data_IF_920280219072
#
_entry.id   IF_920280219072
#
_cell.length_a   1.000
_cell.length_b   1.000
_cell.length_c   1.000
_cell.angle_alpha   90.00
_cell.angle_beta   90.00
_cell.angle_gamma   90.00
#
_symmetry.space_group_name_H-M   'P 1'
#
loop_
_entity.id
_entity.type
_entity.pdbx_description
1 polymer ?
#
# COMPACT_ATOMS: atom_id res chain seq x y z
N UNK A 1 -5.60 0.33 21.33
CA UNK A 1 -5.15 -0.82 20.60
C UNK A 1 -3.82 -1.04 21.00
N UNK A 2 -3.00 -0.60 21.99
CA UNK A 2 -1.70 -0.66 22.27
C UNK A 2 -0.89 -1.78 22.35
N UNK A 3 -1.46 -2.84 21.81
CA UNK A 3 -0.79 -4.56 21.55
C UNK A 3 0.12 -4.94 20.76
N UNK A 4 -0.27 -4.25 19.39
CA UNK A 4 0.37 -4.68 18.34
C UNK A 4 1.44 -3.46 17.37
N UNK A 5 2.38 -3.87 17.29
CA UNK A 5 3.33 -3.63 16.53
C UNK A 5 3.50 -3.18 15.04
N UNK A 6 2.49 -4.38 14.39
CA UNK A 6 2.77 -4.89 12.86
C UNK A 6 0.84 -5.00 13.04
N UNK A 7 0.68 -4.34 11.80
CA UNK A 7 -0.54 -5.02 10.93
C UNK A 7 -0.68 -5.42 9.48
N UNK A 8 -0.63 -6.69 9.58
CA UNK A 8 -0.84 -7.44 8.19
C UNK A 8 -1.70 -6.73 7.11
N UNK A 9 -1.48 -6.08 6.35
CA UNK A 9 -2.04 -5.56 5.13
C UNK A 9 -2.24 -6.48 3.80
N UNK A 10 -2.60 -7.54 4.03
CA UNK A 10 -2.48 -8.13 2.89
C UNK A 10 -3.76 -8.03 1.75
N UNK A 11 -3.70 -8.28 0.35
CA UNK A 11 -4.42 -8.18 -0.86
C UNK A 11 -4.31 -9.63 -0.96
N UNK A 12 -5.67 -9.90 -1.28
CA UNK A 12 -6.33 -11.06 -2.24
C UNK A 12 -5.42 -11.55 -3.36
N UNK A 13 -4.68 -10.43 -4.15
CA UNK A 13 -4.21 -10.50 -5.26
C UNK A 13 -3.31 -9.43 -5.36
N UNK A 14 -2.03 -10.29 -6.37
CA UNK A 14 -0.68 -9.41 -6.28
C UNK A 14 -1.02 -8.38 -7.43
N UNK A 15 -1.88 -7.18 -7.55
CA UNK A 15 -2.70 -6.54 -9.11
C UNK A 15 -1.98 -5.08 -8.49
N UNK A 16 -1.34 -4.77 -9.85
CA UNK A 16 -0.92 -3.38 -9.90
C UNK A 16 -2.16 -2.40 -9.79
N UNK A 17 -2.11 -0.97 -8.95
CA UNK A 17 -2.76 -0.30 -8.08
C UNK A 17 -4.43 -0.86 -7.02
N UNK A 18 -4.14 -2.28 -6.86
CA UNK A 18 -5.16 -2.99 -6.17
C UNK A 18 -4.57 -2.74 -4.34
N UNK A 19 -4.96 -1.37 -3.97
CA UNK A 19 -4.74 -1.36 -2.62
C UNK A 19 -5.90 -0.45 -2.01
N UNK A 20 -6.76 -1.57 -1.17
CA UNK A 20 -8.08 -1.98 -0.26
C UNK A 20 -7.90 -0.85 0.95
N UNK A 21 -9.24 -1.04 1.89
CA UNK A 21 -9.24 -0.49 3.63
C UNK A 21 -8.22 -1.13 4.52
N UNK A 22 -7.30 -2.16 4.20
CA UNK A 22 -6.37 -2.81 5.12
C UNK A 22 -5.51 -2.45 5.39
N UNK A 23 -4.70 -1.18 3.96
CA UNK A 23 -3.68 -0.31 4.90
C UNK A 23 -4.48 0.80 5.29
N UNK A 24 -5.47 1.36 4.86
CA UNK A 24 -5.61 2.51 5.71
C UNK A 24 -6.19 2.35 7.25
N UNK A 25 -6.96 1.27 7.29
CA UNK A 25 -6.92 0.89 8.51
C UNK A 25 -5.97 0.63 9.74
N UNK A 26 -4.57 0.18 9.21
CA UNK A 26 -3.36 0.00 9.85
C UNK A 26 -2.77 1.63 10.05
N UNK A 27 -2.79 2.41 8.68
CA UNK A 27 -2.71 3.97 8.50
C UNK A 27 -3.18 4.71 9.56
N UNK A 28 -4.60 4.83 9.83
CA UNK A 28 -5.50 5.29 10.81
C UNK A 28 -4.87 5.06 12.30
N UNK A 29 -4.17 4.14 12.95
CA UNK A 29 -3.70 3.88 13.69
C UNK A 29 -1.88 4.04 13.89
N UNK A 30 -1.22 4.42 15.22
CA UNK A 30 -0.05 3.78 15.29
C UNK A 30 0.75 2.59 15.45
N UNK A 31 0.53 1.26 14.03
CA UNK A 31 1.22 0.62 14.04
C UNK A 31 1.39 0.44 12.80
N UNK A 32 2.48 -0.31 12.32
CA UNK A 32 3.27 0.02 11.37
C UNK A 32 2.57 -1.30 10.36
N UNK A 33 2.11 -0.95 9.03
CA UNK A 33 1.50 -1.71 8.00
C UNK A 33 2.44 -2.57 6.84
N UNK A 34 2.57 -3.60 7.29
CA UNK A 34 3.12 -4.70 6.79
C UNK A 34 2.28 -5.04 5.52
N UNK A 35 2.13 -4.69 4.55
CA UNK A 35 1.69 -4.71 2.92
C UNK A 35 1.80 -5.68 2.38
N UNK A 36 1.47 -6.75 1.54
CA UNK A 36 1.61 -7.87 0.22
C UNK A 36 0.65 -7.36 -0.56
N UNK A 37 1.41 -6.94 -1.89
CA UNK A 37 0.18 -6.96 -3.34
C UNK A 37 1.15 -6.04 -3.88
N UNK A 38 0.46 -5.99 -5.21
CA UNK A 38 1.03 -5.84 -6.69
C UNK A 38 1.21 -4.35 -7.03
N UNK A 39 0.57 -3.84 -5.64
CA UNK A 39 0.85 -1.78 -6.18
C UNK A 39 2.21 -1.33 -6.02
N UNK A 40 2.43 0.00 -6.65
CA UNK A 40 3.53 0.97 -6.02
C UNK A 40 3.10 1.66 -5.18
N UNK A 41 2.98 0.57 -3.62
CA UNK A 41 3.13 2.15 -2.95
C UNK A 41 3.32 3.23 -2.66
N UNK A 42 4.30 3.79 -3.55
CA UNK A 42 4.51 4.99 -3.62
C UNK A 42 3.64 6.09 -4.09
N UNK A 43 2.74 5.52 -4.86
CA UNK A 43 2.10 6.15 -5.39
C UNK A 43 0.63 6.89 -4.06
N UNK A 44 0.47 5.80 -3.07
CA UNK A 44 -0.43 5.84 -2.78
C UNK A 44 -0.24 6.49 -0.66
N UNK A 45 0.72 5.96 -0.19
CA UNK A 45 1.61 6.60 0.65
C UNK A 45 2.70 7.14 0.55
N UNK A 46 3.19 7.88 1.75
CA UNK A 46 4.30 8.40 2.24
C UNK A 46 6.00 7.85 1.91
N UNK A 47 6.45 8.05 1.65
CA UNK A 47 7.48 7.03 1.34
C UNK A 47 8.00 6.48 3.27
N UNK A 48 8.67 5.08 3.43
CA UNK A 48 8.94 5.09 4.51
C UNK A 48 7.75 4.85 5.44
N UNK A 49 6.31 4.93 5.16
CA UNK A 49 5.21 4.63 5.89
C UNK A 49 5.00 2.92 6.38
N UNK A 50 5.46 1.80 5.33
CA UNK A 50 4.79 0.91 5.04
C UNK A 50 6.61 0.19 5.28
N UNK A 51 5.67 -1.32 5.54
CA UNK A 51 7.02 -2.59 4.93
C UNK A 51 6.60 -3.16 3.88
N UNK A 52 6.97 -3.55 2.69
CA UNK A 52 6.52 -4.03 1.56
C UNK A 52 7.36 -5.46 1.51
N UNK A 53 6.37 -6.72 1.61
CA UNK A 53 6.76 -8.04 1.81
C UNK A 53 7.41 -8.20 0.31
N UNK A 54 7.35 -7.24 -0.73
CA UNK A 54 7.73 -8.03 -1.89
C UNK A 54 9.01 -7.37 -1.89
N UNK A 55 9.85 -6.36 -0.80
CA UNK A 55 11.11 -5.95 -0.74
C UNK A 55 12.09 -6.64 0.34
N UNK A 56 11.69 -7.43 0.14
CA UNK A 56 12.50 -9.22 0.93
C UNK A 56 12.69 -10.02 0.08
N UNK A 57 13.93 -10.55 -0.01
CA UNK A 57 14.07 -11.65 -0.49
C UNK A 57 13.93 -12.88 -0.09
N UNK A 58 13.67 -13.50 1.44
CA UNK A 58 13.12 -14.23 2.07
C UNK A 58 12.44 -13.93 3.01
N UNK A 59 11.59 -14.53 3.74
CA UNK A 59 10.05 -14.64 4.83
C UNK A 59 11.49 -14.45 6.24
N UNK A 60 12.88 -14.98 5.83
CA UNK A 60 13.08 -14.96 7.11
C UNK A 60 13.79 -13.42 7.22
N UNK A 61 14.49 -12.86 5.68
CA UNK A 61 14.52 -11.30 5.78
C UNK A 61 13.49 -10.41 6.32
N UNK A 62 12.53 -11.05 5.80
CA UNK A 62 11.48 -9.72 6.67
C UNK A 62 10.92 -10.31 8.68
N UNK A 63 11.37 -11.79 8.96
CA UNK A 63 11.44 -11.72 10.14
C UNK A 63 12.46 -11.05 11.27
N UNK A 64 13.21 -10.98 10.48
CA UNK A 64 14.61 -10.51 10.84
C UNK A 64 14.54 -8.93 10.85
N UNK A 65 13.86 -7.92 9.95
CA UNK A 65 13.47 -6.92 9.64
C UNK A 65 12.52 -6.33 11.01
N UNK A 66 11.37 -7.69 11.28
CA UNK A 66 10.40 -7.14 12.15
C UNK A 66 10.68 -7.19 13.08
N UNK A 67 11.43 -8.21 13.62
CA UNK A 67 12.50 -8.49 14.86
C UNK A 67 13.01 -7.12 15.46
N UNK A 68 14.11 -7.16 14.40
CA UNK A 68 14.55 -5.69 14.60
C UNK A 68 13.89 -4.36 14.75
N UNK A 69 12.70 -4.00 14.42
CA UNK A 69 11.87 -2.95 15.10
C UNK A 69 11.39 -2.74 15.99
N UNK A 70 10.91 -4.14 16.60
CA UNK A 70 10.45 -4.91 17.77
C UNK A 70 11.28 -4.37 18.92
N UNK A 71 12.67 -4.82 18.48
CA UNK A 71 13.56 -4.55 19.87
C UNK A 71 14.40 -2.97 19.86
N UNK A 72 13.91 -2.17 18.58
CA UNK A 72 14.40 -0.99 18.31
C UNK A 72 13.80 0.16 18.44
N UNK A 73 12.55 1.08 19.35
CA UNK A 73 11.95 1.65 19.68
C UNK A 73 12.12 2.93 18.85
N UNK A 74 13.61 3.27 18.79
CA UNK A 74 13.70 4.68 18.04
C UNK A 74 13.96 4.41 16.50
N UNK A 75 13.66 3.14 16.17
CA UNK A 75 14.01 2.66 14.64
C UNK A 75 12.54 2.65 14.37
N UNK A 76 11.72 1.59 14.94
CA UNK A 76 10.08 1.42 14.53
C UNK A 76 9.24 3.09 14.73
N UNK A 77 9.39 4.47 15.48
CA UNK A 77 9.35 5.38 15.18
C UNK A 77 9.59 6.25 14.15
N UNK A 78 10.59 6.38 13.52
CA UNK A 78 11.16 6.92 12.23
C UNK A 78 9.53 6.51 11.23
N UNK A 79 8.89 5.36 11.42
CA UNK A 79 7.77 4.92 10.31
C UNK A 79 6.51 5.82 10.29
N UNK A 80 6.45 6.74 11.31
CA UNK A 80 5.57 7.57 11.75
C UNK A 80 5.46 9.07 11.60
N UNK A 81 6.76 9.42 10.82
CA UNK A 81 7.46 10.99 10.75
C UNK A 81 5.80 11.44 9.67
N UNK A 82 5.46 10.54 8.49
CA UNK A 82 4.35 11.42 8.18
C UNK A 82 3.31 11.96 8.68
N UNK A 83 2.87 11.40 10.06
CA UNK A 83 1.46 12.04 10.41
C UNK A 83 1.78 13.18 11.20
N UNK A 84 2.95 14.04 10.88
CA UNK A 84 2.86 15.22 11.97
C UNK A 84 2.36 16.04 10.43
N UNK A 85 2.66 15.40 9.02
CA UNK A 85 2.55 16.43 7.97
C UNK A 85 1.11 15.89 6.92
N UNK A 86 0.92 14.13 7.01
CA UNK A 86 -0.42 13.90 6.62
C UNK A 86 -1.46 13.15 7.06
N UNK A 87 -2.74 13.18 6.50
CA UNK A 87 -3.86 12.47 7.71
C UNK A 87 -4.53 11.73 6.42
N UNK A 88 -5.28 10.34 6.51
CA UNK A 88 -5.74 9.63 6.14
C UNK A 88 -7.46 10.22 6.22
N UNK A 89 -7.48 10.59 4.76
CA UNK A 89 -8.57 11.28 4.23
C UNK A 89 -9.45 9.98 3.62
N UNK A 90 -10.65 9.53 4.22
CA UNK A 90 -12.07 8.83 3.75
C UNK A 90 -12.89 9.92 2.75
N UNK A 91 -12.37 10.31 2.03
CA UNK A 91 -13.26 11.00 0.58
C UNK A 91 -13.86 10.12 -0.13
N UNK A 92 -15.12 10.10 -0.68
CA UNK A 92 -15.90 9.54 -2.09
C UNK A 92 -15.34 10.18 -3.08
N UNK A 93 -14.65 9.37 -3.64
CA UNK A 93 -13.78 9.51 -5.35
C UNK A 93 -14.81 10.75 -5.93
N UNK A 94 -15.74 10.59 -5.72
CA UNK A 94 -17.50 10.89 -6.81
C UNK A 94 -16.90 12.58 -6.90
N UNK A 95 -16.84 13.30 -6.15
CA UNK A 95 -16.59 14.60 -6.36
C UNK A 95 -15.22 15.27 -7.11
N UNK A 96 -14.08 14.18 -7.03
CA UNK A 96 -13.01 14.48 -7.61
C UNK A 96 -13.46 13.37 -9.38
N UNK A 97 -13.64 12.32 -9.35
CA UNK A 97 -14.17 12.14 -10.58
C UNK A 97 -14.99 13.05 -11.44
N UNK A 98 -16.19 13.70 -10.96
CA UNK A 98 -16.82 14.72 -11.32
C UNK A 98 -16.31 15.86 -11.92
N UNK A 99 -14.94 16.32 -10.94
CA UNK A 99 -14.25 17.72 -11.56
C UNK A 99 -13.43 17.39 -12.41
N UNK A 100 -12.71 15.80 -12.58
CA UNK A 100 -12.21 15.29 -13.78
C UNK A 100 -12.93 15.25 -15.15
N UNK A 101 -14.07 14.67 -15.25
CA UNK A 101 -15.20 14.71 -16.62
C UNK A 101 -15.44 15.77 -16.69
N UNK A 102 -15.87 16.84 -15.94
CA UNK A 102 -16.26 18.07 -16.13
C UNK A 102 -15.39 19.34 -16.81
N UNK A 103 -14.23 18.85 -16.25
CA UNK A 103 -12.61 19.64 -16.48
C UNK A 103 -12.03 19.87 -18.04
N UNK A 104 -12.09 21.24 -18.53
CA UNK A 104 -11.64 21.27 -20.15
C UNK A 104 -10.52 20.71 -20.36
N UNK A 105 -9.36 19.95 -19.88
CA UNK A 105 -8.41 19.03 -20.16
C UNK A 105 -8.28 17.78 -20.36
N UNK A 106 -8.60 17.02 -19.90
CA UNK A 106 -8.33 15.33 -20.20
C UNK A 106 -8.31 14.90 -21.54
N UNK A 107 -7.41 14.50 -21.83
CA UNK A 107 -7.20 13.69 -23.04
C UNK A 107 -8.39 12.31 -23.12
N UNK A 108 -8.95 12.03 -23.97
CA UNK A 108 -9.47 10.99 -23.58
C UNK A 108 -8.85 9.64 -23.54
N UNK A 109 -9.17 8.62 -23.08
CA UNK A 109 -8.45 7.28 -22.93
C UNK A 109 -9.53 6.24 -23.34
N UNK A 110 -9.01 5.50 -24.23
CA UNK A 110 -9.84 3.91 -24.62
C UNK A 110 -9.03 2.97 -24.20
N UNK A 111 -9.79 2.11 -24.11
CA UNK A 111 -9.41 0.80 -24.05
C UNK A 111 -10.12 0.11 -24.74
N UNK A 112 -9.09 -1.00 -26.24
CA UNK A 112 -10.82 -1.82 -26.97
C UNK A 112 -10.77 -3.16 -26.40
N UNK A 113 -9.67 -3.88 -25.75
CA UNK A 113 -10.60 -5.01 -24.44
C UNK A 113 -10.26 -4.29 -23.17
N UNK A 114 -11.03 -4.29 -22.68
CA UNK A 114 -11.07 -4.13 -20.83
C UNK A 114 -10.39 -5.37 -19.74
N UNK A 115 -10.87 -6.49 -20.44
CA UNK A 115 -10.21 -7.92 -20.19
C UNK A 115 -8.70 -7.70 -20.01
N UNK A 116 -8.08 -7.46 -21.29
CA UNK A 116 -6.94 -7.25 -21.21
C UNK A 116 -6.25 -5.93 -20.27
N UNK A 117 -6.98 -4.92 -20.30
CA UNK A 117 -6.62 -4.19 -19.56
C UNK A 117 -6.35 -4.34 -18.06
N UNK A 118 -7.28 -4.82 -17.89
CA UNK A 118 -7.73 -5.20 -16.58
C UNK A 118 -7.14 -6.61 -15.73
N UNK A 119 -7.04 -7.15 -16.70
CA UNK A 119 -6.62 -9.22 -16.03
C UNK A 119 -5.65 -9.38 -16.56
N UNK A 120 -5.19 -8.77 -17.77
CA UNK A 120 -4.19 -10.19 -18.15
C UNK A 120 -2.49 -9.35 -17.80
N UNK A 121 -2.10 -8.06 -17.91
CA UNK A 121 -0.87 -7.26 -17.58
C UNK A 121 -1.26 -6.74 -16.10
N UNK A 122 -2.32 -6.55 -15.06
CA UNK A 122 -2.60 -6.02 -14.06
C UNK A 122 -2.25 -6.87 -13.12
N UNK A 123 -1.79 -8.25 -12.89
CA UNK A 123 -1.84 -9.19 -11.67
C UNK A 123 -0.72 -9.98 -11.66
N UNK A 124 0.04 -10.42 -10.72
CA UNK A 124 1.65 -11.37 -10.56
C UNK A 124 1.13 -12.41 -10.00
N UNK A 125 0.93 -13.69 -10.81
CA UNK A 125 0.91 -15.09 -9.98
C UNK A 125 1.88 -15.37 -8.98
N UNK A 126 3.13 -14.99 -9.48
CA UNK A 126 3.94 -15.02 -8.61
C UNK A 126 5.12 -13.52 -7.79
N UNK A 127 4.87 -14.28 -6.56
CA UNK A 127 5.22 -13.52 -5.26
C UNK A 127 6.99 -13.19 -5.76
N UNK A 128 7.33 -11.87 -5.23
CA UNK A 128 9.02 -11.74 -5.34
C UNK A 128 9.38 -12.47 -4.40
N UNK A 129 8.85 -12.61 -3.10
CA UNK A 129 9.84 -12.92 -1.87
C UNK A 129 9.66 -14.67 -1.78
N UNK A 130 10.72 -15.28 -1.68
CA UNK A 130 10.40 -17.00 -1.51
C UNK A 130 9.75 -17.19 -0.29
N UNK A 131 8.83 -18.09 -0.21
CA UNK A 131 8.22 -18.49 1.08
C UNK A 131 8.63 -19.54 1.19
#
# INVERSE_FOLDING_TARGET
>A
TDDYRFYFSFENSLCRDYVTEKLFNAMDNYVIPVVFGGADYTKFVPPHSVINVQDFKTVKDLVNRLKFLADNPEEYVKYFWWKEHYRVVRNLPFCELCRVLHGSGGKPRYYEDIRTWWYEDACQVKAKIEF
#
